data_IF_458180287340
#
_entry.id   IF_458180287340
#
_cell.length_a   1.000
_cell.length_b   1.000
_cell.length_c   1.000
_cell.angle_alpha   90.00
_cell.angle_beta   90.00
_cell.angle_gamma   90.00
#
_symmetry.space_group_name_H-M   'P 1'
#
loop_
_entity.id
_entity.type
_entity.pdbx_description
1 polymer ?
#
# COMPACT_ATOMS: atom_id res chain seq x y z
N UNK A 1 -17.21 -43.59 -6.56
CA UNK A 1 -16.02 -43.57 -7.19
C UNK A 1 -15.73 -41.72 -7.59
N UNK A 2 -16.40 -41.30 -8.00
CA UNK A 2 -16.52 -40.35 -9.19
C UNK A 2 -15.90 -38.89 -7.64
N UNK A 3 -16.53 -38.71 -6.88
CA UNK A 3 -16.01 -37.65 -5.61
C UNK A 3 -15.09 -37.08 -4.91
N UNK A 4 -14.19 -38.50 -5.65
CA UNK A 4 -12.85 -38.21 -4.99
C UNK A 4 -11.63 -37.67 -6.21
N UNK A 5 -12.25 -37.53 -7.29
CA UNK A 5 -11.59 -36.90 -8.18
C UNK A 5 -11.47 -34.97 -8.14
N UNK A 6 -12.91 -34.97 -7.69
CA UNK A 6 -12.52 -33.10 -7.89
C UNK A 6 -12.97 -33.03 -6.72
N UNK A 7 -12.21 -33.71 -5.64
CA UNK A 7 -12.08 -32.86 -3.92
C UNK A 7 -10.10 -31.74 -4.47
N UNK A 8 -9.13 -33.15 -5.33
CA UNK A 8 -7.86 -31.99 -4.93
C UNK A 8 -8.13 -31.08 -5.67
N UNK A 9 -8.25 -30.30 -6.51
CA UNK A 9 -8.60 -29.09 -7.49
C UNK A 9 -9.24 -28.01 -6.80
N UNK A 10 -10.10 -28.19 -5.82
CA UNK A 10 -10.28 -27.29 -5.27
C UNK A 10 -9.74 -27.13 -3.65
N UNK A 11 -9.03 -28.48 -2.99
CA UNK A 11 -7.97 -27.80 -2.00
C UNK A 11 -6.69 -27.01 -2.56
N UNK A 12 -6.02 -27.52 -3.84
CA UNK A 12 -4.90 -26.60 -4.33
C UNK A 12 -5.03 -24.91 -4.42
N UNK A 13 -6.46 -24.63 -4.72
CA UNK A 13 -6.06 -23.36 -4.30
C UNK A 13 -6.48 -22.26 -2.76
N UNK A 14 -7.20 -23.47 -2.47
CA UNK A 14 -7.50 -22.57 -1.25
C UNK A 14 -6.37 -23.43 -0.56
N UNK A 15 -5.51 -23.83 -0.27
CA UNK A 15 -4.04 -24.09 0.37
C UNK A 15 -3.18 -23.07 -0.03
N UNK A 16 -3.40 -22.66 -1.09
CA UNK A 16 -2.01 -21.56 -1.75
C UNK A 16 -2.68 -20.07 -1.81
N UNK A 17 -3.85 -20.44 -1.20
CA UNK A 17 -4.42 -18.75 -0.99
C UNK A 17 -3.70 -18.17 0.48
N UNK A 18 -4.36 -19.71 1.29
CA UNK A 18 -3.85 -19.78 2.47
C UNK A 18 -2.30 -19.80 2.79
N UNK A 19 -1.72 -19.80 2.41
CA UNK A 19 0.07 -20.22 2.26
C UNK A 19 0.60 -18.83 1.55
N UNK A 20 -0.23 -18.20 0.76
CA UNK A 20 0.54 -16.92 0.68
C UNK A 20 -0.21 -15.88 1.37
N UNK A 21 -1.34 -16.09 1.52
CA UNK A 21 -1.91 -14.94 2.64
C UNK A 21 -0.91 -14.64 4.51
N UNK A 22 -0.84 -16.19 4.85
CA UNK A 22 0.13 -16.17 5.82
C UNK A 22 1.92 -15.87 5.68
N UNK A 23 2.56 -16.19 4.32
CA UNK A 23 3.58 -15.56 3.60
C UNK A 23 3.56 -14.23 3.68
N UNK A 24 2.96 -13.58 3.20
CA UNK A 24 2.71 -12.37 3.17
C UNK A 24 2.53 -11.22 4.44
N UNK A 25 1.61 -11.93 5.40
CA UNK A 25 1.49 -11.19 6.66
C UNK A 25 2.82 -11.90 7.72
N UNK A 26 3.65 -12.58 7.54
CA UNK A 26 5.04 -12.54 8.21
C UNK A 26 6.12 -11.75 7.54
N UNK A 27 5.78 -11.65 6.47
CA UNK A 27 7.01 -10.70 5.55
C UNK A 27 6.39 -9.29 6.01
N UNK A 28 5.19 -8.85 5.95
CA UNK A 28 4.79 -7.90 6.18
C UNK A 28 5.49 -7.34 7.88
N UNK A 29 5.07 -8.42 8.56
CA UNK A 29 4.94 -8.09 10.31
C UNK A 29 6.60 -8.37 10.47
N UNK A 30 7.92 -8.86 9.81
CA UNK A 30 9.33 -8.93 9.81
C UNK A 30 9.97 -7.53 9.68
N UNK A 31 8.73 -6.95 8.36
CA UNK A 31 9.34 -5.75 8.13
C UNK A 31 9.22 -4.22 8.86
N UNK A 32 7.53 -4.55 9.40
CA UNK A 32 6.93 -3.45 11.15
C UNK A 32 8.18 -3.92 11.86
N UNK A 33 8.68 -5.29 12.26
CA UNK A 33 9.60 -5.08 13.01
C UNK A 33 10.84 -4.52 13.16
N UNK A 34 11.14 -4.42 12.03
CA UNK A 34 12.46 -3.91 11.57
C UNK A 34 12.50 -2.38 11.07
N UNK A 35 11.46 -1.92 11.07
CA UNK A 35 11.42 -0.12 10.86
C UNK A 35 10.74 0.29 11.98
N UNK A 36 10.34 -0.56 13.08
CA UNK A 36 10.17 -0.10 14.75
C UNK A 36 11.47 -0.15 15.32
N UNK A 37 12.29 -1.07 14.96
CA UNK A 37 13.79 -1.03 15.39
C UNK A 37 14.79 0.10 15.35
N UNK A 38 14.32 0.67 13.93
CA UNK A 38 14.91 1.43 13.11
C UNK A 38 14.27 2.92 13.95
N UNK A 39 13.18 3.15 13.98
CA UNK A 39 12.59 4.46 14.34
C UNK A 39 12.64 4.28 16.05
N UNK A 40 13.17 3.51 17.00
CA UNK A 40 13.09 3.35 18.13
C UNK A 40 15.29 4.07 18.06
N UNK A 41 15.33 3.95 17.01
CA UNK A 41 17.50 4.62 17.26
C UNK A 41 17.23 5.71 16.56
N UNK A 42 15.83 6.14 16.53
CA UNK A 42 15.89 8.20 16.06
C UNK A 42 16.08 8.37 14.72
N UNK A 43 16.15 7.00 13.48
CA UNK A 43 16.04 7.48 12.40
C UNK A 43 15.09 7.39 11.66
N UNK A 44 14.40 8.96 11.45
CA UNK A 44 13.08 9.04 10.78
C UNK A 44 12.85 9.18 9.56
N UNK A 45 14.10 8.50 8.52
CA UNK A 45 13.97 7.77 7.47
C UNK A 45 13.00 6.22 7.19
N UNK A 46 13.45 5.76 8.45
CA UNK A 46 12.18 4.28 8.02
C UNK A 46 11.00 4.45 8.43
N UNK A 47 10.03 5.41 9.28
CA UNK A 47 8.60 5.65 8.89
C UNK A 47 8.26 4.77 7.69
N UNK A 48 8.82 5.54 6.51
CA UNK A 48 7.92 4.91 5.38
C UNK A 48 7.88 3.19 5.22
N UNK A 49 9.08 2.08 5.77
CA UNK A 49 9.01 1.16 5.77
C UNK A 49 7.63 0.48 6.62
N UNK A 50 7.77 0.84 7.37
CA UNK A 50 6.98 0.71 8.99
C UNK A 50 5.52 0.96 8.17
N UNK A 51 4.98 1.85 7.91
CA UNK A 51 4.00 1.89 7.25
C UNK A 51 3.25 0.98 5.89
N UNK A 52 4.10 0.77 5.40
CA UNK A 52 4.37 -0.27 4.19
C UNK A 52 4.64 -1.70 4.96
N UNK A 53 4.92 -2.06 5.65
CA UNK A 53 5.16 -3.42 6.24
C UNK A 53 3.83 -3.44 7.07
N UNK A 54 2.98 -3.16 7.55
CA UNK A 54 2.08 -3.11 8.29
C UNK A 54 0.93 -3.09 7.16
N UNK A 55 0.64 -2.50 6.26
CA UNK A 55 -0.43 -2.58 4.94
C UNK A 55 -0.26 -3.69 4.44
N UNK A 56 1.10 -4.56 4.30
CA UNK A 56 1.07 -5.81 3.83
C UNK A 56 1.23 -6.82 4.65
N UNK A 57 0.95 -6.30 5.87
CA UNK A 57 0.45 -7.56 6.99
C UNK A 57 -1.06 -7.71 6.85
N UNK A 58 -1.54 -6.49 6.79
CA UNK A 58 -2.89 -6.67 6.85
C UNK A 58 -3.97 -7.63 5.48
N UNK A 59 -3.18 -7.39 4.15
CA UNK A 59 -3.32 -7.55 3.04
C UNK A 59 -3.37 -9.14 3.37
N UNK A 60 -2.24 -9.49 3.60
CA UNK A 60 -1.41 -11.16 3.99
C UNK A 60 -2.48 -11.24 5.02
N UNK A 61 -3.63 -10.93 5.63
CA UNK A 61 -4.12 -11.36 6.97
C UNK A 61 -5.75 -11.36 6.22
N UNK A 62 -6.15 -10.31 5.50
CA UNK A 62 -7.20 -10.17 4.41
C UNK A 62 -7.53 -11.30 3.41
N UNK A 63 -6.27 -12.25 2.91
CA UNK A 63 -5.92 -12.84 1.89
C UNK A 63 -6.21 -14.03 2.64
N UNK A 64 -5.40 -14.61 3.88
CA UNK A 64 -5.23 -15.89 4.24
C UNK A 64 -7.10 -15.78 5.01
N UNK A 65 -7.49 -14.75 5.38
CA UNK A 65 -8.87 -14.63 6.00
C UNK A 65 -10.19 -15.23 5.10
N UNK A 66 -10.18 -14.65 3.95
CA UNK A 66 -10.61 -15.01 2.26
C UNK A 66 -10.47 -16.73 2.05
N UNK A 67 -9.21 -17.20 2.14
CA UNK A 67 -9.05 -18.67 1.79
C UNK A 67 -9.88 -19.55 3.41
N UNK A 68 -9.71 -19.31 4.20
CA UNK A 68 -10.29 -19.72 5.49
C UNK A 68 -12.00 -19.55 5.30
N UNK A 69 -12.75 -18.15 5.15
CA UNK A 69 -13.76 -17.88 4.73
C UNK A 69 -14.05 -19.43 4.27
N UNK A 70 -13.42 -18.98 2.87
CA UNK A 70 -13.94 -20.22 1.72
C UNK A 70 -13.81 -21.79 1.95
N UNK A 71 -12.45 -22.10 2.98
CA UNK A 71 -12.37 -23.36 3.05
C UNK A 71 -13.72 -24.14 4.22
N UNK A 72 -14.23 -22.91 5.28
CA UNK A 72 -15.27 -23.42 5.77
C UNK A 72 -16.72 -23.16 5.73
N UNK A 73 -16.93 -22.19 4.65
CA UNK A 73 -17.80 -21.89 4.34
C UNK A 73 -18.60 -20.66 5.22
N UNK A 74 -17.95 -19.97 5.80
CA UNK A 74 -18.25 -18.97 6.88
C UNK A 74 -18.41 -17.63 6.39
N UNK A 75 -19.48 -17.21 5.97
CA UNK A 75 -19.87 -15.92 4.72
C UNK A 75 -19.78 -14.44 5.95
N UNK A 76 -20.12 -14.85 6.93
CA UNK A 76 -19.83 -13.81 8.08
C UNK A 76 -18.27 -13.64 7.96
N UNK A 77 -17.44 -14.68 8.19
CA UNK A 77 -15.94 -14.25 8.10
C UNK A 77 -15.42 -13.56 6.58
N UNK A 78 -15.98 -14.01 5.20
CA UNK A 78 -16.28 -13.43 3.72
C UNK A 78 -16.35 -11.78 4.20
N UNK A 79 -17.51 -11.73 4.62
CA UNK A 79 -17.89 -10.29 4.86
C UNK A 79 -16.98 -9.41 5.54
N UNK A 80 -16.58 -9.58 6.56
CA UNK A 80 -15.78 -9.01 7.35
C UNK A 80 -14.41 -9.40 6.55
N UNK A 81 -13.65 -10.33 6.04
CA UNK A 81 -12.35 -9.79 5.41
C UNK A 81 -12.65 -9.34 4.08
N UNK A 82 -13.52 -8.53 3.59
CA UNK A 82 -13.53 -8.34 2.57
C UNK A 82 -13.68 -6.55 2.83
N UNK A 83 -14.48 -6.12 4.14
CA UNK A 83 -14.82 -4.97 4.62
C UNK A 83 -13.21 -4.55 4.94
N UNK A 84 -12.60 -5.12 5.52
CA UNK A 84 -10.92 -4.74 6.12
C UNK A 84 -9.95 -4.92 5.20
N UNK A 85 -9.91 -5.03 3.84
CA UNK A 85 -9.62 -5.33 2.62
C UNK A 85 -9.61 -4.25 1.63
N UNK A 86 -11.38 -3.81 1.59
CA UNK A 86 -11.78 -2.86 0.90
C UNK A 86 -11.38 -1.39 1.44
N UNK A 87 -11.15 -1.40 3.09
CA UNK A 87 -11.15 -0.54 3.95
C UNK A 87 -9.60 0.43 3.41
N UNK A 88 -8.75 -0.87 3.53
CA UNK A 88 -7.28 -0.25 2.95
C UNK A 88 -7.14 -0.02 1.76
N UNK A 89 -7.76 -0.20 0.82
CA UNK A 89 -7.32 -0.53 -0.53
C UNK A 89 -8.35 1.28 -0.68
N UNK A 90 -9.34 1.52 -0.40
CA UNK A 90 -9.79 3.13 -0.38
C UNK A 90 -9.07 4.06 0.36
N UNK A 91 -8.41 3.63 1.77
CA UNK A 91 -7.71 4.87 2.25
C UNK A 91 -6.29 4.75 1.01
N UNK A 92 -5.76 3.88 0.64
CA UNK A 92 -4.38 3.80 -0.17
C UNK A 92 -5.09 4.54 -1.26
N UNK A 93 -5.88 4.62 -2.17
CA UNK A 93 -6.27 4.88 -3.18
C UNK A 93 -6.49 6.64 -2.74
N UNK A 94 -7.10 7.50 -1.80
CA UNK A 94 -7.22 8.59 -1.43
C UNK A 94 -5.99 9.29 -0.92
N UNK A 95 -5.09 8.36 -0.15
CA UNK A 95 -3.75 9.11 -0.25
C UNK A 95 -2.95 8.92 -1.53
N UNK A 96 -3.00 8.18 -2.23
CA UNK A 96 -2.60 8.22 -3.74
C UNK A 96 -2.83 9.47 -4.60
N UNK A 97 -4.21 9.51 -4.05
CA UNK A 97 -4.87 10.58 -4.72
C UNK A 97 -4.40 12.30 -4.41
N UNK A 98 -4.38 12.09 -3.15
CA UNK A 98 -4.16 13.33 -2.73
C UNK A 98 -2.47 13.89 -2.48
N UNK A 99 -1.70 12.57 -2.43
CA UNK A 99 -0.19 12.90 -2.79
C UNK A 99 -0.26 13.53 -4.49
N UNK A 100 -0.80 12.69 -5.57
CA UNK A 100 -0.54 13.81 -6.57
C UNK A 100 -1.22 14.86 -6.94
N UNK A 101 -2.29 15.16 -6.58
CA UNK A 101 -2.94 16.56 -6.51
C UNK A 101 -1.66 17.85 -5.85
N UNK A 102 -1.28 17.54 -4.78
CA UNK A 102 -0.46 18.32 -3.93
C UNK A 102 0.88 18.22 -5.06
N UNK A 103 1.70 17.24 -5.66
CA UNK A 103 2.76 17.37 -6.30
C UNK A 103 2.23 18.66 -7.33
N UNK A 104 1.31 18.40 -7.99
CA UNK A 104 1.02 19.21 -9.18
C UNK A 104 0.88 20.70 -8.48
N UNK A 105 0.21 20.86 -7.57
CA UNK A 105 0.42 22.14 -7.00
C UNK A 105 1.78 23.18 -6.18
N UNK A 106 2.47 22.11 -6.22
CA UNK A 106 3.92 22.71 -6.22
C UNK A 106 4.73 23.01 -6.78
N UNK A 107 4.56 22.05 -8.20
CA UNK A 107 5.20 21.81 -9.40
C UNK A 107 4.23 23.41 -10.41
N UNK A 108 2.56 23.92 -10.01
CA UNK A 108 2.49 25.59 -10.75
C UNK A 108 3.27 26.20 -9.72
N UNK A 109 3.17 26.20 -8.15
CA UNK A 109 3.99 27.36 -7.65
C UNK A 109 5.46 27.62 -8.21
N UNK A 110 6.06 26.58 -8.25
CA UNK A 110 7.32 26.74 -8.70
C UNK A 110 7.73 27.39 -9.60
N UNK A 111 6.67 27.02 -10.87
CA UNK A 111 6.74 27.33 -12.18
C UNK A 111 6.62 28.88 -12.13
N UNK A 112 5.48 29.39 -11.81
CA UNK A 112 5.10 30.25 -11.59
C UNK A 112 5.77 31.85 -10.87
N UNK A 113 6.93 30.84 -10.06
CA UNK A 113 7.89 31.96 -9.44
C UNK A 113 8.93 32.22 -10.31
N UNK A 114 9.33 31.22 -11.39
CA UNK A 114 10.48 31.57 -12.10
C UNK A 114 10.56 32.31 -13.27
N UNK A 115 9.06 32.70 -13.51
CA UNK A 115 8.50 33.10 -14.89
C UNK A 115 8.86 34.92 -14.58
N UNK A 116 8.58 35.32 -13.64
CA UNK A 116 9.01 36.97 -13.17
C UNK A 116 10.30 37.14 -13.37
N UNK A 117 10.90 36.72 -12.77
CA UNK A 117 12.80 36.83 -12.91
C UNK A 117 13.36 36.87 -13.93
N UNK A 118 12.81 36.64 -15.18
CA UNK A 118 13.36 36.32 -17.13
C UNK A 118 13.10 37.79 -17.47
N UNK A 119 12.03 38.81 -17.38
CA UNK A 119 12.13 39.62 -18.20
C UNK A 119 12.78 41.01 -17.72
N UNK A 120 13.46 41.44 -16.37
CA UNK A 120 14.02 42.32 -16.18
C UNK A 120 15.37 42.54 -16.12
N UNK A 121 16.27 41.41 -16.99
CA UNK A 121 17.86 41.52 -17.49
C UNK A 121 18.09 42.33 -18.77
N UNK A 122 17.04 42.79 -19.53
CA UNK A 122 17.40 42.68 -20.69
C UNK A 122 17.58 44.68 -21.21
N UNK A 123 17.40 45.13 -20.21
CA UNK A 123 17.50 46.61 -20.52
C UNK A 123 18.35 47.51 -19.53
N UNK A 124 19.64 47.57 -19.42
CA UNK A 124 20.57 48.33 -19.38
C UNK A 124 21.18 49.49 -20.75
N UNK A 125 20.68 50.53 -21.16
CA UNK A 125 21.02 51.27 -22.82
C UNK A 125 22.23 51.69 -21.41
N UNK A 126 23.59 51.23 -22.44
CA UNK A 126 24.45 52.08 -22.44
C UNK A 126 24.27 53.31 -23.09
N UNK A 127 24.60 54.04 -21.59
CA UNK A 127 24.21 55.92 -22.23
C UNK A 127 25.83 56.01 -22.24
N UNK A 128 26.21 56.85 -23.23
CA UNK A 128 27.93 57.22 -23.53
C UNK A 128 28.03 58.76 -23.00
#
# INVERSE_FOLDING_TARGET
METLIELPWRVYPISALIGLGIGLALWGMLMVLNGLRGALRGDSGKLLPWIQGFRLTVIGLALAGLGAAWAWHLTWLLVLTLAIGGEEILESSIVIFALRRGRRLEMQKVSGRVAPYSHNQSIKPTAQ
#
